data_IF_782300743437
#
_entry.id   IF_782300743437
#
_cell.length_a   1.000
_cell.length_b   1.000
_cell.length_c   1.000
_cell.angle_alpha   90.00
_cell.angle_beta   90.00
_cell.angle_gamma   90.00
#
_symmetry.space_group_name_H-M   'P 1'
#
loop_
_entity.id
_entity.type
_entity.pdbx_description
1 polymer ?
#
# COMPACT_ATOMS: atom_id res chain seq x y z
N UNK A 1 37.83 -5.93 49.79
CA UNK A 1 37.90 -5.19 48.98
C UNK A 1 39.14 -5.42 47.52
N UNK A 2 38.15 -5.95 46.51
CA UNK A 2 38.08 -4.81 45.70
C UNK A 2 39.55 -4.14 44.27
N UNK A 3 39.67 -4.90 43.44
CA UNK A 3 38.83 -5.58 42.14
C UNK A 3 39.59 -5.93 41.21
N UNK A 4 39.95 -7.14 40.45
CA UNK A 4 40.47 -7.20 39.14
C UNK A 4 39.55 -6.24 37.72
N UNK A 5 40.48 -5.71 37.02
CA UNK A 5 40.09 -5.39 35.75
C UNK A 5 41.33 -6.24 34.73
N UNK A 6 40.54 -7.14 34.30
CA UNK A 6 41.16 -7.64 33.23
C UNK A 6 40.69 -6.92 31.62
N UNK A 7 41.96 -6.56 30.99
CA UNK A 7 41.48 -5.75 29.88
C UNK A 7 40.98 -7.22 28.60
N UNK A 8 40.43 -6.98 28.20
CA UNK A 8 39.57 -7.60 27.27
C UNK A 8 40.46 -7.81 25.98
N UNK A 9 41.06 -9.14 25.84
CA UNK A 9 41.56 -10.20 24.94
C UNK A 9 41.94 -10.15 23.65
N UNK A 10 42.64 -9.33 22.71
CA UNK A 10 42.62 -9.06 21.07
C UNK A 10 41.75 -9.88 20.37
N UNK A 11 41.62 -11.04 21.09
CA UNK A 11 41.30 -12.52 20.24
C UNK A 11 39.77 -12.19 20.23
N UNK A 12 39.45 -10.83 21.80
CA UNK A 12 37.99 -11.55 21.78
C UNK A 12 37.18 -10.11 20.64
N UNK A 13 38.17 -8.94 20.21
CA UNK A 13 37.74 -7.82 19.68
C UNK A 13 37.47 -8.56 18.07
N UNK A 14 38.40 -9.18 17.53
CA UNK A 14 38.96 -10.01 16.25
C UNK A 14 37.53 -11.02 16.10
N UNK A 15 37.02 -11.71 16.84
CA UNK A 15 36.13 -12.59 17.33
C UNK A 15 34.44 -11.59 16.81
N UNK A 16 34.45 -10.70 17.58
CA UNK A 16 33.17 -10.10 17.92
C UNK A 16 32.70 -9.01 16.01
N UNK A 17 34.55 -8.68 15.60
CA UNK A 17 34.55 -8.28 15.23
C UNK A 17 34.07 -8.83 12.96
N UNK A 18 34.66 -10.28 13.45
CA UNK A 18 34.40 -11.04 12.45
C UNK A 18 33.09 -11.73 12.25
N UNK A 19 32.35 -12.19 13.62
CA UNK A 19 31.06 -12.34 13.45
C UNK A 19 30.00 -11.01 13.50
N UNK A 20 30.31 -10.02 13.51
CA UNK A 20 29.23 -8.68 13.06
C UNK A 20 29.54 -8.39 11.84
N UNK A 21 30.66 -8.87 11.51
CA UNK A 21 30.84 -8.81 9.50
C UNK A 21 29.95 -10.02 8.97
N UNK A 22 29.91 -11.19 9.64
CA UNK A 22 29.72 -12.03 9.08
C UNK A 22 27.61 -11.97 9.44
N UNK A 23 27.49 -11.71 10.35
CA UNK A 23 26.05 -11.50 10.38
C UNK A 23 25.84 -10.10 9.33
N UNK A 24 26.22 -9.09 9.24
CA UNK A 24 25.76 -8.45 8.35
C UNK A 24 25.91 -9.04 6.89
N UNK A 25 26.73 -9.65 6.25
CA UNK A 25 27.05 -10.35 5.32
C UNK A 25 25.60 -11.28 4.62
N UNK A 26 25.38 -12.19 6.21
CA UNK A 26 23.98 -12.81 6.16
C UNK A 26 22.72 -12.42 5.64
N UNK A 27 22.58 -11.40 6.74
CA UNK A 27 21.14 -10.25 6.72
C UNK A 27 21.59 -9.61 4.99
N UNK A 28 22.81 -9.08 4.43
CA UNK A 28 22.50 -8.81 2.98
C UNK A 28 22.21 -10.05 2.06
N UNK A 29 22.53 -10.80 2.39
CA UNK A 29 22.04 -12.05 1.35
C UNK A 29 20.48 -12.16 1.10
N UNK A 30 20.36 -12.27 2.78
CA UNK A 30 18.58 -12.46 2.66
C UNK A 30 17.71 -11.24 2.09
N UNK A 31 18.13 -10.59 2.33
CA UNK A 31 17.71 -9.29 2.07
C UNK A 31 17.67 -9.16 0.21
N UNK A 32 18.70 -9.35 -0.53
CA UNK A 32 19.29 -9.20 -1.84
C UNK A 32 18.09 -10.12 -2.57
N UNK A 33 18.09 -11.49 -1.91
CA UNK A 33 17.23 -12.47 -2.26
C UNK A 33 15.83 -11.87 -2.20
N UNK A 34 15.05 -11.81 -1.16
CA UNK A 34 13.79 -11.72 -0.51
C UNK A 34 12.97 -10.60 -1.16
N UNK A 35 13.78 -9.86 -0.62
CA UNK A 35 13.44 -8.25 -0.88
C UNK A 35 12.78 -7.86 -2.26
N UNK A 36 13.60 -7.84 -3.01
CA UNK A 36 13.40 -7.65 -4.47
C UNK A 36 12.26 -8.23 -5.10
N UNK A 37 12.28 -9.07 -5.27
CA UNK A 37 11.50 -10.51 -5.10
C UNK A 37 9.44 -10.22 -4.67
N UNK A 38 9.71 -10.09 -3.58
CA UNK A 38 8.55 -9.54 -2.47
C UNK A 38 7.92 -8.18 -2.95
N UNK A 39 9.11 -7.42 -3.12
CA UNK A 39 8.42 -6.11 -3.86
C UNK A 39 7.76 -6.18 -5.31
N UNK A 40 8.54 -6.74 -6.33
CA UNK A 40 7.95 -7.29 -7.58
C UNK A 40 6.53 -8.11 -7.42
N UNK A 41 6.28 -8.78 -6.34
CA UNK A 41 5.26 -9.37 -6.50
C UNK A 41 4.09 -8.56 -5.80
N UNK A 42 4.26 -7.31 -5.06
CA UNK A 42 3.84 -6.39 -4.07
C UNK A 42 3.34 -5.08 -5.45
N UNK A 43 4.44 -5.13 -6.28
CA UNK A 43 4.62 -4.28 -7.54
C UNK A 43 2.78 -4.82 -8.31
N UNK A 44 2.97 -5.77 -8.82
CA UNK A 44 1.69 -6.53 -9.30
C UNK A 44 0.42 -5.95 -8.59
N UNK A 45 0.71 -6.32 -7.27
CA UNK A 45 -0.65 -6.44 -6.28
C UNK A 45 -1.04 -4.92 -6.33
N UNK A 46 -0.21 -3.58 -6.11
CA UNK A 46 -0.65 -2.43 -6.96
C UNK A 46 -0.94 -2.23 -8.04
N UNK A 47 -0.48 -2.76 -9.30
CA UNK A 47 -1.12 -2.89 -10.85
C UNK A 47 -1.99 -2.81 -11.24
N UNK A 48 -2.50 -4.37 -10.54
CA UNK A 48 -3.96 -4.58 -10.89
C UNK A 48 -4.94 -4.05 -9.33
N UNK A 49 -4.43 -3.57 -8.69
CA UNK A 49 -5.58 -2.65 -7.97
C UNK A 49 -5.69 -0.91 -8.68
N UNK A 50 -4.96 -0.34 -9.47
CA UNK A 50 -5.01 0.72 -9.97
C UNK A 50 -5.76 0.80 -11.36
N UNK A 51 -5.60 -0.63 -12.09
CA UNK A 51 -5.83 -0.90 -13.35
C UNK A 51 -7.24 -0.48 -13.71
N UNK A 52 -8.32 -0.66 -12.85
CA UNK A 52 -9.38 -0.68 -13.21
C UNK A 52 -9.68 0.97 -13.28
N UNK A 53 -8.91 1.84 -12.74
CA UNK A 53 -9.08 3.14 -12.89
C UNK A 53 -8.59 3.92 -14.50
N UNK A 54 -7.86 2.74 -14.86
CA UNK A 54 -7.90 3.02 -16.49
C UNK A 54 -8.59 2.32 -17.69
N UNK A 55 -9.08 1.18 -16.90
CA UNK A 55 -9.78 0.52 -17.82
C UNK A 55 -11.10 1.03 -18.14
N UNK A 56 -11.87 1.70 -17.00
CA UNK A 56 -12.76 2.65 -16.61
C UNK A 56 -13.11 3.49 -17.74
N UNK A 57 -11.63 3.92 -18.60
CA UNK A 57 -11.40 5.08 -19.32
C UNK A 57 -12.05 4.71 -21.00
N UNK A 58 -12.58 3.25 -20.70
CA UNK A 58 -13.43 2.98 -22.22
C UNK A 58 -14.40 1.99 -21.96
N UNK A 59 -14.00 1.15 -20.43
CA UNK A 59 -15.08 0.28 -20.16
C UNK A 59 -16.54 0.88 -19.76
N UNK A 60 -16.54 1.99 -19.28
CA UNK A 60 -17.78 2.84 -18.74
C UNK A 60 -18.84 2.85 -20.20
N UNK A 61 -17.98 3.25 -20.91
CA UNK A 61 -19.12 3.47 -22.41
C UNK A 61 -19.67 2.08 -23.39
N UNK A 62 -18.60 0.77 -22.74
CA UNK A 62 -18.46 -0.05 -23.76
C UNK A 62 -20.09 -0.88 -23.23
N UNK A 63 -19.59 -0.29 -21.55
CA UNK A 63 -20.54 -1.42 -20.90
C UNK A 63 -22.36 -1.02 -20.68
N UNK A 64 -22.18 0.80 -21.23
CA UNK A 64 -23.42 1.92 -20.45
C UNK A 64 -22.94 1.87 -19.07
N UNK A 65 -21.99 1.51 -17.85
CA UNK A 65 -22.02 1.64 -16.85
C UNK A 65 -22.19 2.82 -16.07
N UNK A 66 -22.41 3.22 -15.24
CA UNK A 66 -22.16 4.77 -14.42
C UNK A 66 -21.21 4.83 -13.75
N UNK A 67 -20.91 5.69 -13.08
CA UNK A 67 -19.78 6.36 -12.49
C UNK A 67 -20.63 5.70 -10.92
N UNK A 68 -21.77 5.46 -10.69
CA UNK A 68 -21.49 4.88 -9.25
C UNK A 68 -21.70 3.56 -9.55
N UNK A 69 -21.74 2.92 -10.49
CA UNK A 69 -21.71 1.60 -11.36
C UNK A 69 -20.17 1.11 -10.71
N UNK A 70 -19.51 1.41 -11.32
CA UNK A 70 -17.84 1.74 -11.22
C UNK A 70 -17.27 2.19 -9.90
N UNK A 71 -17.85 2.94 -9.00
CA UNK A 71 -17.31 3.46 -7.89
C UNK A 71 -17.84 2.44 -6.75
N UNK A 72 -19.06 1.74 -6.64
CA UNK A 72 -19.37 0.45 -6.19
C UNK A 72 -18.88 -0.25 -6.20
N UNK A 73 -18.38 -0.69 -7.53
CA UNK A 73 -17.35 -1.95 -8.25
C UNK A 73 -15.71 -1.85 -7.60
N UNK A 74 -15.45 -0.12 -7.17
CA UNK A 74 -14.26 0.07 -6.71
C UNK A 74 -14.19 -0.30 -5.71
N UNK A 75 -15.17 -0.21 -4.48
CA UNK A 75 -14.96 -0.02 -3.32
C UNK A 75 -15.56 -1.41 -2.70
N UNK A 76 -16.25 -2.57 -3.46
CA UNK A 76 -16.36 -3.61 -3.18
C UNK A 76 -15.43 -4.30 -2.79
N UNK A 77 -14.41 -4.59 -3.53
CA UNK A 77 -13.11 -5.06 -3.46
C UNK A 77 -12.29 -4.81 -1.85
N UNK A 78 -12.76 -3.63 -1.34
CA UNK A 78 -12.12 -3.37 -0.09
C UNK A 78 -12.97 -4.36 0.97
N UNK A 79 -13.50 -4.27 0.84
CA UNK A 79 -14.95 -5.14 1.54
C UNK A 79 -14.51 -6.87 1.33
N UNK A 80 -14.20 -7.30 0.61
CA UNK A 80 -13.52 -8.80 0.53
C UNK A 80 -12.27 -8.76 0.91
N UNK A 81 -11.54 -8.03 0.87
CA UNK A 81 -10.12 -7.97 1.55
C UNK A 81 -10.17 -7.35 2.61
N UNK A 82 -10.78 -7.02 3.62
CA UNK A 82 -11.15 -6.74 5.26
C UNK A 82 -11.73 -8.05 5.47
N UNK A 83 -12.71 -8.49 5.23
CA UNK A 83 -13.62 -9.75 5.96
C UNK A 83 -12.36 -10.96 5.78
N UNK A 84 -11.78 -10.74 4.98
CA UNK A 84 -11.30 -12.18 4.47
C UNK A 84 -9.10 -12.12 5.18
N UNK A 85 -9.02 -11.00 5.01
CA UNK A 85 -7.88 -10.54 6.13
C UNK A 85 -7.00 -11.53 6.91
N UNK A 86 -7.76 -11.36 8.21
CA UNK A 86 -7.75 -12.10 9.18
C UNK A 86 -7.81 -13.67 9.42
N UNK A 87 -8.94 -14.15 8.04
CA UNK A 87 -9.11 -15.35 8.29
C UNK A 87 -7.96 -16.02 6.95
N UNK A 88 -7.27 -15.66 6.01
CA UNK A 88 -6.28 -15.72 5.12
C UNK A 88 -5.32 -15.88 5.85
N UNK A 89 -4.64 -15.08 6.54
CA UNK A 89 -3.15 -14.37 7.77
C UNK A 89 -3.01 -16.08 8.49
N UNK A 90 -4.29 -16.47 8.78
CA UNK A 90 -4.41 -17.37 9.87
C UNK A 90 -3.93 -18.53 9.16
N UNK A 91 -4.63 -19.07 8.21
CA UNK A 91 -4.61 -20.06 6.87
C UNK A 91 -2.99 -20.04 6.59
N UNK A 92 -2.21 -19.13 6.20
CA UNK A 92 -1.14 -18.59 5.61
C UNK A 92 -0.32 -19.05 6.94
N UNK A 93 -0.13 -19.09 8.36
CA UNK A 93 0.51 -19.70 9.34
C UNK A 93 0.60 -20.77 9.09
N UNK A 94 -0.87 -21.91 8.88
CA UNK A 94 -0.69 -23.35 9.40
C UNK A 94 -0.39 -23.67 7.79
N UNK A 95 -0.50 -23.57 6.78
CA UNK A 95 -0.15 -23.76 5.54
C UNK A 95 1.43 -23.79 5.25
N UNK A 96 2.18 -22.51 5.74
CA UNK A 96 3.09 -21.93 4.76
C UNK A 96 2.98 -20.99 4.07
N UNK A 97 3.79 -19.84 4.44
CA UNK A 97 4.18 -18.72 3.38
C UNK A 97 4.05 -19.03 2.05
N UNK A 98 4.95 -20.35 1.65
CA UNK A 98 5.36 -20.32 0.33
C UNK A 98 4.00 -20.42 -0.62
N UNK A 99 3.45 -21.76 -0.11
CA UNK A 99 2.01 -22.42 -0.69
C UNK A 99 0.93 -21.29 -0.76
N UNK A 100 0.40 -20.68 0.26
CA UNK A 100 -0.12 -19.78 0.49
C UNK A 100 -0.14 -18.53 -0.42
N UNK A 101 1.32 -17.92 0.01
CA UNK A 101 1.32 -16.51 -1.35
C UNK A 101 1.11 -16.65 -2.79
N UNK A 102 1.83 -17.91 -2.75
CA UNK A 102 1.78 -18.22 -4.19
C UNK A 102 0.15 -18.62 -4.84
N UNK A 103 -0.47 -19.15 -4.26
CA UNK A 103 -2.02 -19.53 -3.88
C UNK A 103 -3.09 -17.91 -4.07
N UNK A 104 -2.31 -17.25 -3.27
CA UNK A 104 -3.14 -16.12 -3.39
C UNK A 104 -2.82 -15.27 -4.96
N UNK A 105 -1.55 -14.92 -5.40
CA UNK A 105 -1.13 -14.54 -6.32
C UNK A 105 -1.58 -15.63 -7.68
N UNK A 106 -1.93 -16.58 -7.81
CA UNK A 106 -2.36 -17.44 -9.12
C UNK A 106 -4.09 -17.64 -9.11
N UNK A 107 -4.87 -17.78 -7.57
CA UNK A 107 -6.27 -17.41 -7.72
C UNK A 107 -6.62 -16.20 -8.05
N UNK A 108 -5.99 -14.63 -7.81
CA UNK A 108 -6.23 -13.51 -8.00
C UNK A 108 -5.81 -13.22 -9.36
N UNK A 109 -4.30 -13.48 -9.94
CA UNK A 109 -4.15 -13.58 -11.17
C UNK A 109 -5.87 -14.04 -12.24
N UNK A 110 -5.77 -15.29 -12.22
CA UNK A 110 -7.21 -15.89 -12.77
C UNK A 110 -8.47 -14.90 -12.72
N UNK A 111 -8.55 -14.34 -11.49
CA UNK A 111 -9.61 -13.27 -11.26
C UNK A 111 -9.62 -12.31 -11.95
N UNK A 112 -8.52 -11.71 -12.20
CA UNK A 112 -7.91 -10.18 -13.14
C UNK A 112 -8.43 -10.42 -14.64
N UNK A 113 -7.79 -11.45 -14.56
CA UNK A 113 -7.90 -12.12 -16.18
C UNK A 113 -9.27 -11.89 -16.87
N UNK A 114 -10.15 -12.47 -16.06
CA UNK A 114 -11.74 -12.96 -16.10
C UNK A 114 -12.63 -11.46 -16.43
N UNK A 115 -11.92 -10.70 -16.04
CA UNK A 115 -12.53 -9.21 -15.72
C UNK A 115 -13.02 -8.93 -17.43
N UNK A 116 -12.34 -9.21 -18.55
CA UNK A 116 -12.43 -9.30 -20.07
C UNK A 116 -13.69 -9.94 -20.20
N UNK A 117 -14.37 -10.48 -19.53
CA UNK A 117 -15.61 -11.33 -20.09
C UNK A 117 -16.85 -10.38 -19.39
N UNK A 118 -16.88 -9.38 -18.70
CA UNK A 118 -17.31 -8.77 -17.50
C UNK A 118 -18.19 -7.74 -18.97
N UNK A 119 -19.90 -8.39 -18.43
CA UNK A 119 -20.88 -7.64 -19.38
C UNK A 119 -21.95 -7.47 -18.74
N UNK A 120 -21.67 -7.51 -17.42
CA UNK A 120 -23.20 -6.67 -16.48
C UNK A 120 -22.68 -6.14 -15.65
N UNK A 121 -23.44 -5.25 -14.32
CA UNK A 121 -23.20 -4.78 -12.84
C UNK A 121 -22.59 -5.57 -12.08
N UNK A 122 -23.82 -6.72 -12.13
CA UNK A 122 -23.37 -7.67 -10.66
C UNK A 122 -22.56 -8.29 -11.39
N UNK A 123 -22.03 -8.98 -12.47
CA UNK A 123 -20.58 -9.65 -13.01
C UNK A 123 -19.08 -8.95 -12.34
N UNK A 124 -19.07 -7.56 -12.48
CA UNK A 124 -18.31 -6.36 -12.35
C UNK A 124 -18.38 -6.56 -10.76
N UNK A 125 -19.30 -6.23 -10.11
CA UNK A 125 -19.24 -6.40 -8.09
C UNK A 125 -18.66 -7.89 -7.65
N UNK A 126 -19.32 -9.18 -8.12
CA UNK A 126 -18.86 -9.98 -7.66
C UNK A 126 -17.28 -10.59 -8.55
N UNK A 127 -16.89 -10.06 -9.06
CA UNK A 127 -15.66 -10.35 -9.60
C UNK A 127 -14.73 -9.75 -9.14
N UNK A 128 -14.98 -7.98 -8.32
CA UNK A 128 -14.24 -6.75 -7.53
C UNK A 128 -14.31 -8.01 -6.23
N UNK A 129 -15.44 -8.09 -6.19
CA UNK A 129 -15.15 -8.96 -4.14
C UNK A 129 -14.54 -10.07 -4.38
N UNK A 130 -14.54 -11.06 -5.17
CA UNK A 130 -13.84 -12.02 -4.94
C UNK A 130 -12.16 -11.87 -5.18
N UNK A 131 -12.17 -10.82 -6.39
CA UNK A 131 -10.37 -10.33 -6.58
C UNK A 131 -10.02 -9.70 -5.03
N UNK A 132 -10.66 -9.02 -4.32
CA UNK A 132 -10.76 -8.37 -2.48
C UNK A 132 -10.14 -9.67 -1.89
N UNK A 133 -11.31 -10.81 -1.99
CA UNK A 133 -11.38 -11.93 -1.52
C UNK A 133 -10.05 -12.82 -1.59
N UNK A 134 -9.58 -12.66 -3.04
CA UNK A 134 -8.16 -13.49 -3.31
C UNK A 134 -7.11 -13.25 -2.92
N UNK A 135 -6.73 -11.59 -2.88
CA UNK A 135 -5.89 -10.72 -2.45
C UNK A 135 -5.74 -10.44 -1.06
N UNK A 136 -6.89 -10.71 -0.44
CA UNK A 136 -6.61 -10.68 1.18
C UNK A 136 -5.80 -11.46 1.80
N UNK A 137 -4.89 -11.02 2.40
CA UNK A 137 -3.80 -11.57 3.30
C UNK A 137 -2.26 -11.47 2.58
N UNK A 138 -2.25 -11.08 1.23
CA UNK A 138 -1.13 -11.19 0.30
C UNK A 138 -0.23 -10.15 1.34
N UNK A 139 -0.44 -8.71 1.57
CA UNK A 139 0.73 -7.54 1.62
C UNK A 139 0.67 -7.97 3.70
N UNK A 140 -0.27 -8.56 4.48
CA UNK A 140 -0.39 -9.04 6.08
C UNK A 140 0.81 -10.02 5.86
N UNK A 141 0.55 -10.72 5.03
CA UNK A 141 1.06 -12.64 5.05
C UNK A 141 2.73 -12.62 4.38
N UNK A 142 2.68 -11.22 3.61
CA UNK A 142 4.35 -11.20 3.18
C UNK A 142 5.31 -10.45 4.66
N UNK A 143 4.28 -9.25 5.36
CA UNK A 143 4.93 -8.60 6.75
C UNK A 143 4.97 -9.83 7.75
N UNK A 144 4.34 -10.80 7.45
CA UNK A 144 4.40 -11.93 8.72
C UNK A 144 5.62 -12.94 8.09
N UNK A 145 5.72 -13.60 7.25
CA UNK A 145 6.58 -14.06 6.13
C UNK A 145 8.03 -13.46 7.20
N UNK A 146 8.06 -11.82 6.97
CA UNK A 146 9.41 -11.20 6.89
C UNK A 146 10.00 -11.23 8.35
N UNK A 147 8.80 -11.71 9.30
CA UNK A 147 9.10 -12.42 11.27
C UNK A 147 9.87 -13.62 11.18
N UNK A 148 9.77 -14.06 10.13
CA UNK A 148 10.01 -15.52 10.09
C UNK A 148 12.03 -15.41 9.77
N UNK A 149 12.55 -14.23 9.14
CA UNK A 149 13.68 -13.84 9.02
C UNK A 149 13.77 -12.90 9.17
N UNK A 150 13.48 -12.24 9.45
CA UNK A 150 14.08 -11.05 10.15
C UNK A 150 13.64 -10.52 11.66
N UNK A 151 14.67 -10.31 12.63
CA UNK A 151 14.32 -9.44 14.18
C UNK A 151 13.42 -8.42 14.08
N UNK A 152 13.33 -7.61 15.00
CA UNK A 152 12.67 -6.38 14.80
C UNK A 152 13.30 -5.54 13.99
N UNK A 153 14.39 -5.00 14.84
CA UNK A 153 15.28 -4.07 14.63
C UNK A 153 15.70 -4.01 12.75
N UNK A 154 15.52 -4.92 12.07
CA UNK A 154 16.29 -5.31 10.46
C UNK A 154 14.96 -4.80 9.78
N UNK A 155 13.97 -5.35 10.96
CA UNK A 155 12.42 -5.84 9.56
C UNK A 155 12.10 -3.74 9.03
N UNK A 156 11.90 -3.23 10.33
CA UNK A 156 11.52 -1.62 9.73
C UNK A 156 12.13 -1.53 8.27
N UNK A 157 13.34 -1.62 7.94
CA UNK A 157 14.41 -1.44 6.96
C UNK A 157 13.83 -2.58 5.41
N UNK A 158 13.49 -3.06 5.97
CA UNK A 158 13.26 -4.33 4.80
C UNK A 158 11.77 -4.25 4.43
N UNK A 159 11.01 -4.00 5.41
CA UNK A 159 9.21 -3.62 5.06
C UNK A 159 9.39 -2.01 4.54
N UNK A 160 10.17 -1.07 5.06
CA UNK A 160 10.58 0.09 3.99
C UNK A 160 10.69 0.23 2.43
N UNK A 161 11.97 -1.04 2.01
CA UNK A 161 12.31 -1.46 0.72
C UNK A 161 10.79 -2.00 0.07
N UNK A 162 10.08 -3.09 0.92
CA UNK A 162 8.98 -3.94 0.44
C UNK A 162 7.97 -2.78 -0.15
N UNK A 163 7.53 -1.43 0.77
CA UNK A 163 6.58 -0.58 0.59
C UNK A 163 6.77 0.37 -0.86
N UNK A 164 7.94 0.45 -1.12
CA UNK A 164 8.41 1.11 -2.23
C UNK A 164 7.58 0.83 -3.52
N UNK A 165 7.23 -0.49 -3.80
CA UNK A 165 6.67 -1.04 -4.60
C UNK A 165 5.34 0.07 -4.86
N UNK A 166 4.91 0.40 -3.67
CA UNK A 166 3.59 1.24 -4.12
C UNK A 166 3.63 2.65 -4.95
N UNK A 167 4.24 3.69 -4.82
CA UNK A 167 4.41 4.72 -5.73
C UNK A 167 5.37 3.91 -6.96
N UNK A 168 5.74 3.27 -6.98
CA UNK A 168 6.66 2.58 -8.15
C UNK A 168 5.65 1.94 -8.92
N UNK A 169 4.75 1.22 -8.84
CA UNK A 169 3.69 0.71 -9.12
C UNK A 169 2.76 1.71 -9.50
N UNK A 170 2.19 2.79 -8.69
CA UNK A 170 1.71 4.44 -10.02
C UNK A 170 2.83 4.80 -11.00
N UNK A 171 4.21 4.74 -11.22
CA UNK A 171 5.17 5.35 -12.30
C UNK A 171 4.78 4.09 -13.37
N UNK A 172 5.40 3.04 -13.19
CA UNK A 172 4.97 1.89 -14.22
C UNK A 172 3.80 1.87 -14.57
N UNK A 173 2.57 1.45 -13.64
CA UNK A 173 1.34 0.87 -14.27
C UNK A 173 0.73 2.42 -15.12
N UNK A 174 0.97 3.46 -15.03
CA UNK A 174 0.13 4.18 -15.68
C UNK A 174 0.21 4.70 -17.46
N UNK A 175 1.84 4.06 -17.56
CA UNK A 175 2.41 4.57 -18.93
C UNK A 175 2.23 2.73 -19.34
N UNK A 176 2.35 1.50 -18.41
CA UNK A 176 2.04 0.31 -18.67
C UNK A 176 0.38 0.11 -19.38
N UNK A 177 -0.44 0.63 -18.38
CA UNK A 177 -2.23 0.63 -19.09
C UNK A 177 -2.08 1.15 -20.17
N UNK A 178 -1.82 2.78 -20.34
CA UNK A 178 -1.65 3.25 -21.29
C UNK A 178 -1.40 2.98 -22.58
N UNK A 179 -0.26 2.01 -22.66
CA UNK A 179 0.53 1.51 -23.77
C UNK A 179 -0.43 0.32 -24.26
N UNK A 180 -0.45 -0.44 -23.54
CA UNK A 180 -1.75 -1.89 -23.03
C UNK A 180 -2.99 -1.51 -23.70
N UNK A 181 -3.73 -0.14 -23.37
CA UNK A 181 -5.25 0.32 -23.95
C UNK A 181 -5.15 0.90 -25.56
N UNK A 182 -3.79 1.68 -25.91
CA UNK A 182 -3.69 2.15 -26.93
C UNK A 182 -3.16 1.30 -28.17
N UNK A 183 -2.23 0.27 -27.55
CA UNK A 183 -1.41 -0.90 -28.87
C UNK A 183 -2.42 -1.68 -29.28
N UNK A 184 -3.09 -2.51 -28.34
CA UNK A 184 -4.23 -3.39 -28.24
C UNK A 184 -5.36 -3.15 -28.58
N UNK A 185 -5.73 -1.92 -28.62
CA UNK A 185 -7.27 -1.13 -29.30
C UNK A 185 -7.98 -2.18 -30.34
N UNK A 186 -9.14 -2.34 -29.97
CA UNK A 186 -9.25 -3.45 -31.88
C UNK A 186 -8.39 -4.59 -32.18
N UNK A 187 -7.43 -4.49 -31.37
CA UNK A 187 -6.98 -6.49 -31.39
C UNK A 187 -7.99 -7.39 -31.36
N UNK A 188 -8.23 -8.55 -31.96
CA UNK A 188 -9.15 -9.31 -32.40
C UNK A 188 -10.30 -9.07 -32.13
N UNK A 189 -11.11 -7.50 -32.12
CA UNK A 189 -12.15 -7.36 -32.07
C UNK A 189 -12.34 -6.61 -30.69
N UNK A 190 -11.63 -7.01 -29.74
CA UNK A 190 -11.75 -6.48 -27.95
C UNK A 190 -11.27 -5.42 -28.18
N UNK A 191 -12.06 -4.46 -27.13
CA UNK A 191 -11.78 -3.57 -26.70
C UNK A 191 -10.39 -3.64 -25.93
N UNK A 192 -9.55 -2.10 -25.94
CA UNK A 192 -8.86 -2.18 -25.20
C UNK A 192 -8.49 -2.25 -23.64
N UNK A 193 -9.61 -2.10 -23.02
CA UNK A 193 -9.62 -2.23 -21.27
C UNK A 193 -9.61 -3.77 -20.89
N UNK A 194 -9.94 -4.59 -22.08
CA UNK A 194 -10.33 -6.00 -21.93
C UNK A 194 -8.76 -6.53 -22.35
N UNK A 195 -7.92 -5.92 -22.96
CA UNK A 195 -6.31 -6.36 -23.04
C UNK A 195 -5.90 -6.11 -22.05
N UNK A 196 -5.99 -4.89 -21.41
CA UNK A 196 -5.35 -4.83 -20.30
C UNK A 196 -5.71 -5.89 -18.89
N UNK A 197 -6.87 -5.76 -18.76
CA UNK A 197 -6.88 -6.96 -17.48
C UNK A 197 -6.50 -8.26 -18.11
N UNK A 198 -6.28 -8.48 -19.16
CA UNK A 198 -5.89 -9.78 -19.46
C UNK A 198 -4.24 -9.94 -19.40
N UNK A 199 -3.32 -9.25 -20.09
CA UNK A 199 -1.92 -8.52 -20.00
C UNK A 199 -1.33 -8.70 -19.03
N UNK A 200 -2.04 -7.45 -18.08
CA UNK A 200 -1.57 -6.87 -16.83
C UNK A 200 -1.87 -8.28 -15.26
N UNK A 201 -2.89 -9.50 -15.87
CA UNK A 201 -2.52 -10.32 -14.53
C UNK A 201 -1.58 -11.47 -14.90
N UNK A 202 -0.91 -11.83 -16.44
CA UNK A 202 0.41 -12.24 -16.59
C UNK A 202 1.48 -11.99 -16.06
N UNK A 203 2.15 -11.31 -15.89
CA UNK A 203 3.26 -10.88 -14.85
C UNK A 203 2.60 -11.60 -13.30
N UNK A 204 1.21 -11.36 -12.76
CA UNK A 204 0.91 -11.92 -11.57
C UNK A 204 0.93 -13.19 -11.61
N UNK A 205 0.15 -13.72 -12.53
CA UNK A 205 0.30 -15.67 -12.61
C UNK A 205 1.65 -15.88 -12.48
N UNK A 206 2.81 -15.63 -13.84
CA UNK A 206 4.15 -15.83 -13.63
C UNK A 206 4.78 -15.81 -12.49
N UNK A 207 4.28 -14.96 -11.59
CA UNK A 207 5.38 -14.39 -10.02
C UNK A 207 4.43 -15.15 -9.51
N UNK A 208 3.57 -15.94 -9.13
CA UNK A 208 2.53 -16.79 -8.33
C UNK A 208 3.21 -18.36 -8.51
N UNK A 209 3.39 -18.60 -9.63
CA UNK A 209 4.17 -19.76 -10.33
C UNK A 209 5.72 -19.46 -9.86
N UNK A 210 6.24 -18.47 -9.72
CA UNK A 210 7.25 -18.41 -9.46
C UNK A 210 8.17 -18.16 -7.91
N UNK A 211 7.05 -18.26 -6.99
CA UNK A 211 7.06 -18.13 -5.49
C UNK A 211 6.95 -19.58 -5.41
N UNK A 212 6.03 -20.58 -5.79
CA UNK A 212 6.40 -21.84 -5.85
C UNK A 212 7.71 -22.28 -6.49
N UNK A 213 8.33 -21.89 -6.70
CA UNK A 213 9.70 -21.93 -7.00
C UNK A 213 10.99 -21.53 -6.28
N UNK A 214 10.63 -20.19 -6.18
CA UNK A 214 11.90 -19.13 -5.52
C UNK A 214 11.79 -18.86 -3.98
N UNK A 215 10.55 -19.28 -3.15
CA UNK A 215 10.30 -19.17 -1.73
C UNK A 215 10.49 -20.07 -0.36
N UNK A 216 11.25 -19.94 0.09
CA UNK A 216 10.76 -21.05 0.94
C UNK A 216 10.27 -20.55 2.52
N UNK A 217 9.73 -21.80 3.13
CA UNK A 217 8.71 -21.17 4.08
C UNK A 217 9.28 -20.80 5.10
N UNK A 218 10.58 -20.84 6.10
CA UNK A 218 11.50 -20.27 6.75
C UNK A 218 13.18 -20.72 6.39
N UNK A 219 14.04 -20.44 7.73
CA UNK A 219 15.04 -20.41 7.62
C UNK A 219 15.63 -21.84 7.28
N UNK A 220 14.33 -23.02 8.28
CA UNK A 220 15.30 -24.23 8.26
C UNK A 220 15.24 -24.72 6.76
N UNK A 221 13.56 -24.46 6.40
CA UNK A 221 13.82 -24.78 4.56
C UNK A 221 14.88 -24.30 3.63
N UNK A 222 15.30 -23.27 4.01
CA UNK A 222 16.24 -22.48 3.04
C UNK A 222 17.25 -23.18 2.37
N UNK A 223 17.46 -23.47 1.24
CA UNK A 223 18.69 -24.50 0.46
C UNK A 223 19.63 -23.64 0.05
N UNK A 224 19.65 -22.35 0.09
CA UNK A 224 20.20 -21.58 -0.19
C UNK A 224 21.60 -20.92 0.90
N UNK A 225 21.21 -21.18 1.93
CA UNK A 225 21.96 -20.77 3.08
C UNK A 225 22.59 -21.88 3.73
N UNK A 226 24.08 -21.60 4.48
CA UNK A 226 24.31 -22.40 4.96
C UNK A 226 24.22 -22.98 6.54
N UNK A 227 24.45 -23.96 7.05
CA UNK A 227 23.63 -24.21 8.35
C UNK A 227 24.45 -23.22 9.28
N UNK A 228 25.27 -22.23 9.19
CA UNK A 228 25.88 -21.78 10.46
C UNK A 228 25.17 -20.50 9.63
N UNK A 229 25.07 -20.00 8.86
CA UNK A 229 23.94 -18.74 8.85
C UNK A 229 22.67 -18.96 9.02
N UNK A 230 22.50 -20.18 9.02
CA UNK A 230 20.83 -20.76 9.45
C UNK A 230 20.93 -20.93 11.04
N UNK A 231 21.69 -21.03 11.88
CA UNK A 231 21.88 -20.93 13.32
C UNK A 231 21.97 -19.27 13.88
N UNK A 232 22.44 -18.71 12.93
CA UNK A 232 22.55 -17.47 13.02
C UNK A 232 21.11 -16.81 13.16
N UNK A 233 20.22 -16.63 12.22
CA UNK A 233 19.26 -16.05 12.01
C UNK A 233 18.49 -16.86 12.74
N UNK A 234 18.06 -18.41 13.41
CA UNK A 234 17.12 -18.76 13.94
C UNK A 234 17.37 -17.76 15.57
N UNK A 235 18.73 -17.79 16.19
CA UNK A 235 19.08 -17.40 17.33
C UNK A 235 18.29 -16.14 17.34
N UNK A 236 18.74 -14.96 16.22
CA UNK A 236 18.19 -13.68 16.80
C UNK A 236 16.87 -13.71 16.16
N UNK A 237 16.22 -14.38 15.71
CA UNK A 237 14.73 -14.62 15.45
C UNK A 237 14.11 -14.78 16.77
N UNK A 238 14.59 -16.01 17.25
CA UNK A 238 14.01 -16.32 18.83
C UNK A 238 14.86 -15.62 19.43
N UNK A 239 15.28 -15.05 19.57
CA UNK A 239 15.59 -14.10 20.63
C UNK A 239 14.74 -12.77 20.92
N UNK A 240 15.05 -12.36 19.80
CA UNK A 240 13.42 -11.55 19.68
C UNK A 240 12.25 -11.58 19.96
N UNK A 241 11.51 -12.61 19.70
CA UNK A 241 10.25 -13.62 19.84
C UNK A 241 10.30 -13.85 21.52
N UNK A 242 10.99 -14.25 21.97
CA UNK A 242 11.03 -14.19 23.47
C UNK A 242 11.02 -13.19 24.42
N UNK A 243 11.15 -11.64 23.81
CA UNK A 243 11.21 -10.87 24.56
C UNK A 243 9.51 -10.07 24.35
N UNK A 244 8.61 -11.04 23.66
CA UNK A 244 7.13 -10.79 23.38
C UNK A 244 6.01 -11.17 24.24
N UNK A 245 6.16 -9.96 25.32
CA UNK A 245 5.03 -10.23 26.51
C UNK A 245 3.36 -10.15 26.25
N UNK A 246 2.96 -11.14 25.00
CA UNK A 246 1.71 -10.64 24.64
C UNK A 246 0.68 -10.68 26.45
N UNK A 247 -0.15 -9.82 26.75
CA UNK A 247 -1.70 -9.57 26.88
C UNK A 247 -2.21 -8.53 27.13
N UNK A 248 -2.56 -7.51 26.00
CA UNK A 248 -3.35 -6.40 26.01
C UNK A 248 -4.90 -6.83 25.73
N UNK A 249 -5.63 -7.00 26.76
CA UNK A 249 -7.17 -7.25 26.91
C UNK A 249 -7.81 -6.49 25.55
N UNK A 250 -8.21 -7.44 24.66
CA UNK A 250 -9.01 -6.60 23.09
C UNK A 250 -9.70 -5.76 23.52
N UNK A 251 -10.94 -5.86 24.65
CA UNK A 251 -11.38 -5.48 25.45
C UNK A 251 -11.35 -3.75 25.31
N UNK A 252 -10.28 -3.70 26.21
CA UNK A 252 -9.58 -2.41 26.68
C UNK A 252 -8.63 -1.81 25.63
N UNK A 253 -8.38 -2.49 24.60
CA UNK A 253 -7.68 -1.80 23.55
C UNK A 253 -8.79 -1.54 22.24
N UNK A 254 -9.92 -1.90 22.26
CA UNK A 254 -10.60 -1.32 21.60
C UNK A 254 -11.59 -0.22 22.07
N UNK A 255 -11.80 -0.14 23.56
CA UNK A 255 -12.14 1.09 24.04
C UNK A 255 -11.35 2.40 24.07
N UNK A 256 -9.92 2.15 23.36
CA UNK A 256 -9.35 3.24 23.52
C UNK A 256 -9.78 4.66 22.41
N UNK A 257 -10.16 5.57 23.12
CA UNK A 257 -10.45 6.73 21.85
C UNK A 257 -9.10 6.89 21.36
N UNK A 258 -8.19 6.92 21.78
CA UNK A 258 -6.51 6.86 20.88
C UNK A 258 -6.91 6.43 19.64
N UNK A 259 -7.06 5.24 19.62
CA UNK A 259 -6.90 4.09 18.88
C UNK A 259 -7.91 4.77 17.32
N UNK A 260 -9.24 5.50 17.77
CA UNK A 260 -10.26 6.04 17.28
C UNK A 260 -10.15 6.93 16.45
N UNK A 261 -9.64 7.91 17.32
CA UNK A 261 -8.62 9.24 16.57
C UNK A 261 -7.71 9.20 15.68
N UNK A 262 -6.65 7.90 15.64
CA UNK A 262 -5.74 7.74 14.68
C UNK A 262 -6.37 7.28 13.52
N UNK A 263 -7.31 6.28 13.72
CA UNK A 263 -8.46 5.16 12.82
C UNK A 263 -8.83 6.67 11.91
N UNK A 264 -9.68 7.62 12.32
CA UNK A 264 -10.23 8.47 11.40
C UNK A 264 -9.57 9.61 11.29
N UNK A 265 -8.66 9.90 11.73
CA UNK A 265 -7.24 10.67 10.69
C UNK A 265 -6.75 10.37 9.87
N UNK A 266 -6.35 8.74 9.92
CA UNK A 266 -5.58 7.62 9.06
C UNK A 266 -7.13 7.15 7.80
N UNK A 267 -8.13 7.17 8.06
CA UNK A 267 -9.16 6.95 7.51
C UNK A 267 -9.72 8.38 6.15
N UNK A 268 -9.36 9.75 6.80
CA UNK A 268 -9.38 10.39 5.51
C UNK A 268 -8.37 10.80 5.07
N UNK A 269 -7.03 9.99 5.04
CA UNK A 269 -6.08 9.98 4.45
C UNK A 269 -6.34 8.87 3.19
N UNK A 270 -6.00 7.96 3.99
CA UNK A 270 -6.52 6.92 2.99
C UNK A 270 -7.61 6.89 1.96
N UNK A 271 -8.93 7.76 2.22
CA UNK A 271 -10.20 7.97 1.09
C UNK A 271 -9.22 8.86 0.25
N UNK A 272 -9.00 10.01 0.48
CA UNK A 272 -8.31 10.86 -0.42
C UNK A 272 -7.35 10.01 -1.42
N UNK A 273 -6.40 9.36 -0.44
CA UNK A 273 -5.56 8.54 -1.91
C UNK A 273 -6.31 7.47 -2.55
N UNK A 274 -7.41 7.03 -2.07
CA UNK A 274 -7.75 6.22 -3.26
C UNK A 274 -8.93 7.22 -3.98
N UNK A 275 -9.18 8.41 -3.96
CA UNK A 275 -9.94 9.26 -4.70
C UNK A 275 -8.88 9.72 -5.61
N UNK A 276 -7.86 9.84 -5.02
CA UNK A 276 -6.55 10.14 -6.25
C UNK A 276 -6.44 8.88 -7.43
N UNK A 277 -6.21 8.21 -6.75
CA UNK A 277 -5.95 6.45 -7.64
C UNK A 277 -6.72 6.61 -8.80
N UNK A 278 -7.71 5.71 -8.09
CA UNK A 278 -9.07 5.64 -9.02
C UNK A 278 -9.70 6.43 -10.06
N UNK A 279 -9.27 7.69 -9.94
CA UNK A 279 -10.17 9.05 -10.84
C UNK A 279 -9.10 9.64 -11.48
N UNK A 280 -7.60 9.59 -11.31
CA UNK A 280 -6.50 10.25 -11.42
C UNK A 280 -6.49 10.10 -13.23
N UNK A 281 -6.86 8.68 -13.66
CA UNK A 281 -6.75 8.89 -15.58
C UNK A 281 -8.14 9.27 -16.12
N UNK A 282 -8.96 9.53 -15.20
CA UNK A 282 -10.41 9.90 -15.83
C UNK A 282 -9.75 12.12 -15.56
N UNK A 283 -9.63 12.03 -14.38
CA UNK A 283 -9.36 13.78 -14.43
C UNK A 283 -8.45 13.82 -15.62
N UNK A 284 -6.73 13.43 -16.06
CA UNK A 284 -6.37 13.90 -17.00
C UNK A 284 -7.27 13.29 -18.40
N UNK A 285 -8.08 12.70 -18.10
CA UNK A 285 -8.70 12.61 -19.61
C UNK A 285 -9.93 13.79 -19.77
N UNK A 286 -10.39 13.79 -18.32
CA UNK A 286 -11.47 14.94 -19.06
C UNK A 286 -11.20 16.20 -18.93
N UNK A 287 -9.28 16.45 -18.68
CA UNK A 287 -8.89 17.64 -18.89
C UNK A 287 -8.27 18.09 -20.11
N UNK A 288 -8.65 17.00 -21.22
CA UNK A 288 -8.69 17.38 -22.55
C UNK A 288 -7.82 16.56 -23.54
N UNK A 289 -6.98 15.39 -22.44
CA UNK A 289 -6.11 14.34 -22.96
C UNK A 289 -7.06 13.00 -23.83
N UNK A 290 -6.91 13.12 -25.14
CA UNK A 290 -7.94 11.82 -25.96
C UNK A 290 -7.35 10.35 -25.64
N UNK A 291 -5.71 10.33 -25.90
CA UNK A 291 -5.18 8.84 -26.34
C UNK A 291 -5.19 8.40 -24.68
N UNK A 292 -5.09 7.51 -24.47
CA UNK A 292 -5.01 6.66 -23.41
C UNK A 292 -3.28 6.36 -23.20
N UNK A 293 -2.93 6.57 -24.15
CA UNK A 293 -1.32 6.34 -23.92
C UNK A 293 -0.67 7.88 -23.27
N UNK A 294 -0.94 8.61 -23.35
CA UNK A 294 -0.80 9.81 -22.95
C UNK A 294 -1.34 10.16 -21.76
N UNK A 295 -2.48 9.73 -21.28
CA UNK A 295 -3.40 9.68 -20.02
C UNK A 295 -2.36 8.69 -19.30
N UNK A 296 -2.00 7.81 -19.36
CA UNK A 296 -0.96 6.88 -18.73
C UNK A 296 0.61 7.42 -18.41
N UNK A 297 1.31 8.03 -19.14
CA UNK A 297 2.26 8.75 -19.23
C UNK A 297 2.36 10.25 -18.48
N UNK A 298 0.86 10.86 -18.61
CA UNK A 298 0.83 12.02 -17.31
C UNK A 298 0.33 11.51 -15.90
N UNK A 299 -0.36 10.67 -15.98
CA UNK A 299 -0.25 10.00 -14.83
C UNK A 299 0.44 9.63 -13.52
N UNK A 300 1.79 9.52 -14.59
CA UNK A 300 2.93 8.95 -13.61
C UNK A 300 3.98 10.76 -13.39
N UNK A 301 3.10 11.58 -13.47
CA UNK A 301 3.69 12.76 -13.34
C UNK A 301 3.39 13.80 -11.31
N UNK A 302 1.97 13.35 -10.79
CA UNK A 302 1.88 13.19 -9.92
C UNK A 302 2.57 12.04 -8.55
N UNK A 303 2.36 11.19 -9.09
CA UNK A 303 3.52 10.32 -8.37
C UNK A 303 4.89 10.28 -8.29
N UNK A 304 5.33 10.63 -9.32
CA UNK A 304 6.80 11.40 -9.51
C UNK A 304 7.05 12.49 -8.34
N UNK A 305 6.41 13.58 -8.35
CA UNK A 305 6.46 14.78 -7.75
C UNK A 305 6.30 14.28 -5.53
N UNK A 306 5.08 13.01 -5.60
CA UNK A 306 5.50 12.56 -4.77
C UNK A 306 6.51 11.70 -3.53
N UNK A 307 7.09 11.05 -4.97
CA UNK A 307 8.24 10.74 -4.72
C UNK A 307 9.54 11.27 -4.12
N UNK A 308 9.49 12.79 -4.58
CA UNK A 308 10.79 13.87 -4.36
C UNK A 308 9.81 14.51 -2.48
N UNK A 309 8.63 14.80 -2.71
CA UNK A 309 7.96 15.57 -1.54
C UNK A 309 8.22 14.69 -0.78
N UNK A 310 7.82 13.22 -0.46
CA UNK A 310 8.10 12.16 0.90
C UNK A 310 9.35 11.94 1.48
N UNK A 311 10.29 12.28 1.21
CA UNK A 311 11.91 12.60 1.77
C UNK A 311 11.95 14.00 2.13
N UNK A 312 12.01 14.73 1.28
CA UNK A 312 11.70 16.24 1.93
C UNK A 312 11.35 16.69 3.02
N UNK A 313 9.84 16.14 3.26
CA UNK A 313 8.84 16.63 4.59
C UNK A 313 9.29 15.91 5.57
N UNK A 314 9.73 14.00 5.12
CA UNK A 314 10.15 13.56 5.97
C UNK A 314 11.78 13.97 6.76
N UNK A 315 12.28 14.17 5.76
CA UNK A 315 13.89 15.02 6.95
C UNK A 315 13.68 16.12 7.67
N UNK A 316 12.50 17.00 7.19
CA UNK A 316 12.11 18.43 7.42
C UNK A 316 11.18 17.72 8.76
N UNK A 317 10.36 16.66 8.73
CA UNK A 317 9.72 16.67 10.16
C UNK A 317 10.87 15.96 10.97
N UNK A 318 11.82 15.00 10.92
CA UNK A 318 12.88 14.53 12.13
C UNK A 318 13.75 16.05 12.24
N UNK A 319 13.89 16.66 11.69
CA UNK A 319 14.70 17.84 11.75
C UNK A 319 14.18 18.87 12.66
N UNK A 320 12.88 18.93 12.74
CA UNK A 320 11.95 20.04 13.34
C UNK A 320 11.25 19.41 14.24
N UNK A 321 11.39 17.79 14.67
CA UNK A 321 10.65 16.98 15.46
C UNK A 321 9.27 17.78 15.30
N UNK A 322 8.83 17.83 14.80
CA UNK A 322 7.29 18.18 14.70
C UNK A 322 6.22 17.42 13.86
N UNK A 323 5.51 16.62 14.93
CA UNK A 323 5.10 15.73 14.28
C UNK A 323 4.04 15.45 13.26
N UNK A 324 3.23 16.38 14.41
CA UNK A 324 1.85 17.18 13.98
C UNK A 324 1.27 18.23 12.24
N UNK A 325 2.69 18.83 12.50
CA UNK A 325 2.37 20.13 11.58
C UNK A 325 2.80 18.92 9.94
N UNK A 326 3.88 18.21 10.24
CA UNK A 326 4.05 17.63 9.45
C UNK A 326 3.15 16.97 8.17
N UNK A 327 2.17 16.45 9.38
CA UNK A 327 0.83 15.59 8.64
C UNK A 327 0.26 16.39 8.40
N UNK A 328 -0.52 17.25 9.52
CA UNK A 328 -1.55 18.61 8.70
C UNK A 328 -1.20 19.25 7.60
N UNK A 329 -0.13 20.34 7.04
CA UNK A 329 -0.04 20.79 6.55
C UNK A 329 0.13 20.05 5.25
N UNK A 330 0.97 18.95 5.22
CA UNK A 330 -0.17 18.21 3.59
C UNK A 330 -0.82 17.57 3.55
N UNK A 331 -1.62 17.27 4.34
CA UNK A 331 -3.25 17.08 3.87
C UNK A 331 -3.74 18.75 3.68
N UNK A 332 -3.50 19.52 4.32
CA UNK A 332 -4.42 20.67 3.93
C UNK A 332 -4.06 21.33 2.46
N UNK A 333 -2.45 21.23 1.85
CA UNK A 333 -1.98 21.33 0.79
C UNK A 333 -2.69 20.06 -0.24
N UNK A 334 -2.71 18.66 0.24
CA UNK A 334 -3.51 18.23 -0.86
C UNK A 334 -5.07 18.62 -1.47
N UNK A 335 -5.51 18.61 0.04
CA UNK A 335 -7.10 19.59 0.03
C UNK A 335 -7.37 20.74 -0.72
N UNK A 336 -6.11 22.30 -0.75
CA UNK A 336 -6.19 22.51 -2.09
C UNK A 336 -6.09 21.99 -2.78
N UNK A 337 -5.05 21.42 -3.64
CA UNK A 337 -5.00 20.80 -4.76
C UNK A 337 -6.26 19.99 -4.96
N UNK A 338 -6.95 19.35 -4.56
CA UNK A 338 -8.52 18.85 -4.84
C UNK A 338 -9.26 20.06 -5.30
N UNK A 339 -9.17 20.95 -4.14
CA UNK A 339 -10.38 21.81 -4.33
C UNK A 339 -10.25 22.94 -5.27
N UNK A 340 -9.31 23.35 -5.98
CA UNK A 340 -8.60 23.89 -7.18
C UNK A 340 -8.75 23.41 -8.36
N UNK A 341 -8.95 22.14 -8.54
CA UNK A 341 -8.88 21.49 -9.45
C UNK A 341 -10.17 21.66 -10.63
N UNK A 342 -11.63 21.84 -9.79
CA UNK A 342 -12.45 22.00 -10.99
C UNK A 342 -12.49 23.47 -11.19
N UNK A 343 -11.91 24.61 -10.55
CA UNK A 343 -11.76 25.64 -10.89
C UNK A 343 -10.53 26.44 -12.00
N UNK A 344 -9.65 25.29 -12.62
CA UNK A 344 -8.72 25.56 -13.24
C UNK A 344 -9.03 24.50 -14.66
N UNK A 345 -9.45 25.52 -15.17
CA UNK A 345 -9.22 24.02 -17.26
C UNK A 345 -7.82 24.29 -17.57
N UNK A 346 -7.54 23.04 -18.42
CA UNK A 346 -6.55 23.08 -19.19
C UNK A 346 -5.81 21.57 -18.76
N UNK A 347 -5.11 20.81 -19.54
CA UNK A 347 -4.30 19.84 -19.14
C UNK A 347 -3.14 20.11 -17.79
N UNK A 348 -2.12 21.30 -18.32
CA UNK A 348 -1.21 21.97 -17.51
C UNK A 348 -1.68 21.62 -15.87
N UNK A 349 -2.18 22.46 -15.63
CA UNK A 349 -3.29 23.33 -14.70
C UNK A 349 -3.94 21.83 -13.96
N UNK A 350 -4.12 21.22 -14.52
CA UNK A 350 -5.10 19.84 -14.02
C UNK A 350 -3.59 19.11 -13.66
N UNK A 351 -2.57 18.66 -14.41
CA UNK A 351 -1.21 18.14 -13.91
C UNK A 351 -0.60 18.87 -12.86
N UNK A 352 -0.71 20.00 -12.46
CA UNK A 352 -0.51 20.97 -11.33
C UNK A 352 -0.89 20.83 -9.97
N UNK A 353 -2.07 20.68 -10.34
CA UNK A 353 -2.90 20.28 -8.97
C UNK A 353 -3.18 18.87 -8.30
N UNK A 354 -3.19 18.29 -9.67
CA UNK A 354 -2.69 16.42 -9.00
C UNK A 354 -1.57 16.40 -8.34
N UNK A 355 -0.99 17.10 -8.85
CA UNK A 355 0.83 16.95 -8.59
C UNK A 355 0.57 17.11 -7.23
N UNK A 356 0.29 18.17 -6.85
CA UNK A 356 0.03 18.93 -5.10
C UNK A 356 -0.34 18.08 -4.54
N UNK A 357 -1.88 17.21 -4.86
CA UNK A 357 -2.61 16.63 -3.89
C UNK A 357 -1.76 15.12 -4.14
N UNK A 358 -1.19 14.70 -5.03
CA UNK A 358 -0.54 13.53 -4.88
C UNK A 358 0.46 13.54 -3.77
N UNK A 359 1.42 15.19 -4.05
CA UNK A 359 2.41 15.19 -3.31
C UNK A 359 1.81 15.51 -1.40
N UNK A 360 0.95 16.14 -1.32
CA UNK A 360 0.02 16.47 -0.25
C UNK A 360 -0.04 15.04 0.62
N UNK A 361 -0.84 14.14 -0.18
CA UNK A 361 -2.02 13.09 0.31
C UNK A 361 -1.05 11.52 0.70
N UNK A 362 0.25 11.38 0.15
CA UNK A 362 1.47 10.46 -0.31
C UNK A 362 2.04 10.26 1.10
N UNK A 363 2.57 11.90 0.86
CA UNK A 363 3.12 12.17 2.24
C UNK A 363 2.75 12.31 3.32
N UNK A 364 1.24 12.52 3.62
CA UNK A 364 0.51 12.29 4.89
C UNK A 364 0.69 11.29 5.74
N UNK A 365 -0.15 9.94 4.32
CA UNK A 365 -0.05 8.75 4.68
C UNK A 365 1.31 8.13 5.04
N UNK A 366 2.94 8.18 4.55
CA UNK A 366 4.24 8.27 5.15
C UNK A 366 4.11 9.11 7.03
N UNK A 367 3.88 10.08 6.78
CA UNK A 367 3.81 10.89 8.46
C UNK A 367 3.14 10.15 9.34
N UNK A 368 1.86 9.63 9.15
CA UNK A 368 1.00 9.14 9.76
C UNK A 368 1.81 8.05 10.94
N UNK A 369 2.44 7.76 10.11
CA UNK A 369 2.55 6.64 11.06
C UNK A 369 3.52 6.61 12.11
N UNK A 370 4.30 7.64 12.49
CA UNK A 370 5.04 8.56 13.50
C UNK A 370 3.88 8.74 14.76
N UNK A 371 2.50 8.89 14.59
CA UNK A 371 1.91 9.23 15.67
C UNK A 371 1.33 7.96 16.41
N UNK A 372 1.21 6.80 16.12
CA UNK A 372 0.42 5.87 16.64
C UNK A 372 1.91 5.25 17.66
N UNK A 373 2.86 5.02 17.14
CA UNK A 373 4.04 4.97 17.14
C UNK A 373 4.29 6.18 18.63
N UNK A 374 4.62 6.87 18.48
CA UNK A 374 4.02 8.00 19.57
C UNK A 374 3.21 7.83 20.90
N UNK A 375 2.21 7.50 20.71
CA UNK A 375 1.08 7.19 21.53
C UNK A 375 0.59 6.20 22.17
N UNK A 376 0.91 5.21 21.25
CA UNK A 376 0.58 3.89 21.84
C UNK A 376 1.65 2.70 22.51
N UNK A 377 2.72 3.44 22.63
CA UNK A 377 3.74 2.99 23.26
C UNK A 377 3.82 1.35 23.98
N UNK A 378 5.15 0.53 23.21
CA UNK A 378 5.18 -0.34 23.73
C UNK A 378 4.24 -1.99 22.95
N UNK A 379 3.94 -2.77 23.19
CA UNK A 379 3.34 -3.89 22.56
C UNK A 379 1.88 -3.73 22.30
N UNK A 380 1.15 -2.73 22.51
CA UNK A 380 0.17 -2.27 22.96
C UNK A 380 0.03 -1.55 21.24
N UNK A 381 0.93 -0.79 20.70
CA UNK A 381 1.28 0.37 19.57
C UNK A 381 1.01 -1.22 18.29
N UNK A 382 1.59 -2.48 18.27
CA UNK A 382 1.49 -3.16 17.11
C UNK A 382 0.35 -3.22 16.83
N UNK A 383 -0.60 -3.81 17.79
CA UNK A 383 -2.09 -4.28 17.87
C UNK A 383 -2.70 -2.95 17.08
N UNK A 384 -2.65 -1.57 17.64
CA UNK A 384 -2.39 -0.46 17.91
C UNK A 384 -3.02 -0.40 16.35
N UNK A 385 -1.58 -0.12 15.50
CA UNK A 385 -0.97 0.22 14.23
C UNK A 385 -1.84 -1.01 13.22
N UNK A 386 -2.25 -2.18 13.21
CA UNK A 386 -2.89 -3.21 12.74
C UNK A 386 -4.21 -2.69 13.03
N UNK A 387 -4.89 -2.23 13.64
CA UNK A 387 -6.34 -2.13 13.73
C UNK A 387 -6.84 -0.83 13.24
N UNK A 388 -6.08 0.05 13.11
CA UNK A 388 -6.22 1.58 12.24
C UNK A 388 -5.85 1.34 10.92
N UNK A 389 -5.28 0.22 10.25
CA UNK A 389 -4.60 0.21 8.90
C UNK A 389 -6.34 -0.66 8.52
N UNK A 390 -7.05 -1.35 9.55
CA UNK A 390 -7.86 -2.40 9.09
C UNK A 390 -9.15 -1.31 9.10
N UNK A 391 -9.56 -0.40 9.85
CA UNK A 391 -10.47 0.39 10.21
C UNK A 391 -10.78 1.45 8.83
N UNK A 392 -9.19 2.03 8.49
CA UNK A 392 -8.56 2.82 7.76
C UNK A 392 -9.26 2.51 6.01
N UNK A 393 -8.92 0.69 5.84
CA UNK A 393 -8.82 0.33 4.43
C UNK A 393 -10.15 0.54 4.44
N UNK A 394 -11.28 0.39 4.96
CA UNK A 394 -12.72 0.77 4.70
C UNK A 394 -12.57 2.10 4.24
N UNK A 395 -11.98 3.07 4.00
CA UNK A 395 -12.14 4.51 3.44
C UNK A 395 -11.83 3.97 1.41
N UNK A 396 -11.18 3.18 1.45
CA UNK A 396 -11.29 2.02 0.22
C UNK A 396 -12.40 1.89 -0.96
N UNK A 397 -13.70 1.41 0.14
CA UNK A 397 -15.15 1.50 -0.18
C UNK A 397 -15.56 2.65 -0.40
N UNK A 398 -15.54 3.33 0.75
CA UNK A 398 -16.60 4.56 0.55
C UNK A 398 -15.54 5.57 0.02
N UNK A 399 -14.71 6.01 -0.49
CA UNK A 399 -14.24 6.70 -1.13
C UNK A 399 -14.66 6.51 -2.70
N UNK A 400 -14.96 5.28 -3.06
CA UNK A 400 -15.12 4.99 -4.60
C UNK A 400 -16.58 5.10 -5.14
N UNK A 401 -17.41 4.71 -4.40
CA UNK A 401 -18.67 4.54 -3.66
C UNK A 401 -19.43 6.15 -3.45
N UNK A 402 -19.02 6.97 -2.78
CA UNK A 402 -19.24 8.11 -2.64
C UNK A 402 -18.96 9.38 -3.39
N UNK A 403 -17.62 8.89 -4.26
CA UNK A 403 -17.34 9.96 -5.00
C UNK A 403 -18.44 9.46 -6.73
N UNK A 404 -18.54 8.30 -6.79
CA UNK A 404 -19.17 7.79 -7.52
C UNK A 404 -20.65 8.47 -7.83
N UNK A 405 -21.19 8.07 -6.63
CA UNK A 405 -22.60 8.64 -6.48
C UNK A 405 -22.81 10.09 -6.70
N UNK A 406 -22.12 10.87 -5.95
CA UNK A 406 -22.10 12.25 -6.08
C UNK A 406 -21.55 12.64 -7.55
N UNK A 407 -20.66 12.12 -8.17
CA UNK A 407 -20.25 12.52 -9.27
C UNK A 407 -21.92 12.31 -10.61
N UNK A 408 -22.56 11.11 -10.48
CA UNK A 408 -23.59 10.80 -11.10
C UNK A 408 -24.67 11.31 -10.64
N UNK A 409 -25.01 11.82 -9.51
CA UNK A 409 -26.43 12.29 -9.08
C UNK A 409 -26.26 13.94 -9.31
N UNK A 410 -24.81 15.06 -9.82
CA UNK A 410 -24.39 16.27 -9.93
C UNK A 410 -24.35 16.39 -11.04
N UNK A 411 -24.25 15.31 -12.15
CA UNK A 411 -23.47 15.15 -13.57
C UNK A 411 -22.29 15.94 -13.97
N UNK A 412 -21.47 16.14 -12.62
CA UNK A 412 -20.19 16.81 -12.49
C UNK A 412 -19.68 16.12 -11.69
N UNK A 413 -18.03 15.92 -12.30
CA UNK A 413 -16.89 15.16 -11.35
C UNK A 413 -16.39 16.12 -9.62
N UNK A 414 -17.08 17.67 -10.28
CA UNK A 414 -16.54 18.57 -8.66
C UNK A 414 -17.08 18.33 -7.16
N UNK A 415 -18.03 17.61 -7.47
CA UNK A 415 -18.75 17.05 -6.43
C UNK A 415 -17.81 16.41 -5.62
N UNK A 416 -17.62 14.85 -6.07
CA UNK A 416 -16.57 13.94 -5.63
C UNK A 416 -15.34 14.95 -5.37
N UNK A 417 -14.91 15.54 -6.28
CA UNK A 417 -13.11 16.22 -5.79
C UNK A 417 -13.50 17.42 -4.38
N UNK A 418 -14.99 17.87 -4.13
CA UNK A 418 -15.01 18.61 -3.16
C UNK A 418 -15.14 17.66 -2.04
N UNK A 419 -15.93 16.41 -2.00
CA UNK A 419 -16.41 15.48 -0.74
C UNK A 419 -14.70 15.46 -0.35
N UNK A 420 -14.07 14.78 -1.22
CA UNK A 420 -12.72 14.62 -0.68
C UNK A 420 -11.71 15.29 -0.13
N UNK A 421 -12.05 17.09 -0.39
CA UNK A 421 -11.57 17.47 0.12
C UNK A 421 -11.56 18.32 1.36
N UNK A 422 -12.83 18.12 1.29
CA UNK A 422 -13.68 18.09 2.80
C UNK A 422 -13.02 17.20 4.26
N UNK A 423 -13.31 15.96 3.39
CA UNK A 423 -12.58 14.90 4.07
C UNK A 423 -11.07 14.99 4.55
N UNK A 424 -10.17 15.29 4.07
CA UNK A 424 -8.79 15.47 4.31
C UNK A 424 -8.99 16.70 4.93
N UNK A 425 -9.47 17.98 4.98
CA UNK A 425 -9.79 19.18 6.15
C UNK A 425 -10.31 18.71 7.37
N UNK A 426 -11.21 18.09 7.43
CA UNK A 426 -11.75 17.03 8.82
C UNK A 426 -10.69 16.26 9.11
N UNK A 427 -9.81 15.86 8.16
CA UNK A 427 -8.81 14.70 8.75
C UNK A 427 -7.45 15.77 9.45
N UNK A 428 -7.54 16.65 8.80
CA UNK A 428 -6.39 17.51 9.38
C UNK A 428 -6.55 18.48 10.86
N UNK A 429 -7.73 18.60 10.72
CA UNK A 429 -8.77 19.38 11.95
C UNK A 429 -8.56 18.43 12.86
N UNK A 430 -8.89 17.18 12.67
CA UNK A 430 -8.91 15.89 13.74
C UNK A 430 -6.87 15.93 14.27
N UNK A 431 -6.06 16.03 13.57
CA UNK A 431 -4.69 15.68 13.49
C UNK A 431 -4.40 16.81 15.58
N UNK A 432 -5.05 18.16 14.92
CA UNK A 432 -5.00 19.16 16.18
C UNK A 432 -5.61 18.81 17.84
N UNK A 433 -6.07 17.57 17.49
CA UNK A 433 -6.90 16.85 18.89
C UNK A 433 -5.71 16.46 19.59
N UNK A 434 -4.93 15.64 18.69
CA UNK A 434 -3.61 14.81 19.16
C UNK A 434 -2.70 15.54 20.24
N UNK A 435 -2.13 15.61 21.38
CA UNK A 435 -1.46 16.25 22.34
C UNK A 435 -0.11 16.34 21.51
N UNK A 436 0.30 17.53 21.15
CA UNK A 436 1.52 18.48 21.01
C UNK A 436 2.92 17.66 21.80
N UNK A 437 2.77 17.91 23.04
CA UNK A 437 3.51 17.11 24.27
C UNK A 437 4.06 15.88 23.87
N UNK A 438 2.52 14.72 23.47
CA UNK A 438 3.04 13.19 23.19
C UNK A 438 3.65 12.93 22.32
N UNK A 439 3.80 13.80 21.13
CA UNK A 439 4.16 13.54 19.70
C UNK A 439 5.07 14.01 19.12
N UNK A 440 5.55 15.45 19.56
CA UNK A 440 6.54 16.07 18.94
C UNK A 440 7.93 15.68 19.86
N UNK A 441 8.85 15.34 19.44
CA UNK A 441 9.82 14.88 19.96
C UNK A 441 11.10 14.42 18.99
#
# INVERSE_FOLDING_TARGET
>A
MKTKYASPVAGDVMAHADAATFESRTYAKVVRRLIPFLMLCYLGAYLDRVNVGFAKLQMLNDLRFSETIYGLGAGIFFLGYFLFEVPSNMILHKVGARNWLARIMLTWAVISASFAFVSSPTSFYVLRFLLGVAEAGFAPGVILYMTYWFPSERRAKALSMFFMAIPLAGIVGGPLSGYIMHAFHGALDLAGWKWLFMLEALPSLILGIAILLYLDNGIQSAKWLTEAEKALLARNVAGDNAQKVSHVSIRAFIADRRLWLMAAIYFCVVLGQYGLTFWLPTIVRKAGVADPLWVGILTALPYLCAIVALPLVGMSADHHRERRLHLAIPMLVAAAGFATLPLLGGVGASLVCLSIAAAGILTSSSQFWALPTALLGGMSAAAGIAAVNCVANLAGFFSPAIVGWLNDLTGNATAGLIFISVAIVLGAMLVFLVPAKAVNR
#
